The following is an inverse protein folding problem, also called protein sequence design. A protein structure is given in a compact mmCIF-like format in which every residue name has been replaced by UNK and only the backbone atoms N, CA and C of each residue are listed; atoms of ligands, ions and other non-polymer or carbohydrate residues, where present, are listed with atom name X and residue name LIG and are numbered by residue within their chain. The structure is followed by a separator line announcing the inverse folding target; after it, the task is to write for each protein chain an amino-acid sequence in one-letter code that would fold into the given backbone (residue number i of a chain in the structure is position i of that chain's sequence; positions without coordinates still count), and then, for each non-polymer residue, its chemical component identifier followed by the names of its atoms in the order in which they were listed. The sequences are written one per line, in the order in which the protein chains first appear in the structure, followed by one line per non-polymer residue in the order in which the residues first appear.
data_IF_601920274223
#
_entry.id   IF_601920274223
#
_cell.length_a   1.000
_cell.length_b   1.000
_cell.length_c   1.000
_cell.angle_alpha   90.00
_cell.angle_beta   90.00
_cell.angle_gamma   90.00
#
_symmetry.space_group_name_H-M   'P 1'
#
loop_
_entity.id
_entity.type
_entity.pdbx_description
1 polymer ?
#
# COMPACT_ATOMS: atom_id res chain seq x y z
N UNK A 1 12.73 16.44 -14.66
CA UNK A 1 12.26 16.00 -15.01
C UNK A 1 11.68 15.81 -14.23
N UNK A 2 10.56 15.19 -13.20
CA UNK A 2 10.53 14.77 -12.09
C UNK A 2 10.13 12.90 -12.22
N UNK A 3 10.73 12.44 -11.45
CA UNK A 3 10.88 10.82 -11.45
C UNK A 3 9.83 10.44 -10.46
N UNK A 4 8.96 9.56 -10.50
CA UNK A 4 7.90 9.35 -9.40
C UNK A 4 9.07 8.20 -8.80
N UNK A 5 9.64 8.41 -7.58
CA UNK A 5 10.36 7.65 -6.80
C UNK A 5 9.34 7.32 -5.27
N UNK A 6 9.59 6.04 -5.45
CA UNK A 6 9.00 5.82 -3.65
C UNK A 6 9.91 6.15 -2.65
N UNK A 7 9.06 6.54 -1.65
CA UNK A 7 9.35 7.35 -0.74
C UNK A 7 10.05 6.57 1.10
N UNK A 8 9.76 5.32 0.67
CA UNK A 8 10.20 4.21 1.20
C UNK A 8 11.89 3.59 0.70
N UNK A 9 11.42 2.93 -0.42
CA UNK A 9 12.89 2.16 -0.89
C UNK A 9 13.14 3.14 -1.78
N UNK A 10 13.50 4.30 -2.07
CA UNK A 10 13.93 4.40 -3.22
C UNK A 10 14.01 4.25 -4.76
N UNK A 11 13.15 2.92 -4.63
CA UNK A 11 12.84 2.93 -6.38
C UNK A 11 11.77 3.22 -6.82
N UNK A 12 12.15 3.76 -8.36
CA UNK A 12 11.33 4.31 -9.23
C UNK A 12 10.08 3.28 -9.64
N UNK A 13 8.53 3.90 -9.24
CA UNK A 13 7.41 3.66 -9.82
C UNK A 13 6.88 3.62 -10.86
N UNK A 14 6.90 2.43 -11.26
CA UNK A 14 6.49 2.34 -12.49
C UNK A 14 4.66 1.89 -12.64
N UNK A 15 4.04 1.68 -11.29
CA UNK A 15 2.28 1.46 -11.28
C UNK A 15 2.42 2.59 -10.11
N UNK A 16 1.57 3.84 -11.26
CA UNK A 16 1.49 5.05 -10.43
C UNK A 16 0.16 4.70 -9.95
N UNK A 17 0.13 4.57 -8.46
CA UNK A 17 -1.78 4.27 -7.79
C UNK A 17 -0.96 4.80 -6.68
N UNK A 18 -1.68 6.04 -6.17
CA UNK A 18 -1.84 6.67 -5.05
C UNK A 18 -2.34 6.13 -3.92
N UNK A 19 -1.70 6.19 -2.28
CA UNK A 19 -1.73 5.08 -1.56
C UNK A 19 -3.37 5.98 -1.04
N UNK A 20 -4.39 6.69 -1.38
CA UNK A 20 -5.21 6.44 -1.43
C UNK A 20 -6.07 5.59 -1.89
N UNK A 21 -5.89 5.02 -3.62
CA UNK A 21 -6.49 4.04 -4.16
C UNK A 21 -5.90 2.76 -3.73
N UNK A 22 -4.73 3.00 -3.25
CA UNK A 22 -4.49 1.55 -2.76
C UNK A 22 -5.25 1.36 -1.61
N UNK A 23 -5.43 2.29 -0.01
CA UNK A 23 -6.21 2.11 1.08
C UNK A 23 -7.83 1.37 0.26
N UNK A 24 -8.22 1.88 -0.54
CA UNK A 24 -9.75 1.82 -0.87
C UNK A 24 -9.83 0.35 -1.47
N UNK A 25 -8.69 0.00 -1.88
CA UNK A 25 -8.64 -1.64 -2.00
C UNK A 25 -9.00 -2.62 -1.35
N UNK A 26 -7.40 -2.57 -0.23
CA UNK A 26 -7.35 -3.01 1.06
C UNK A 26 -8.65 -3.23 1.86
N UNK A 27 -9.64 -1.97 2.12
CA UNK A 27 -10.57 -1.66 2.88
C UNK A 27 -11.69 -2.47 2.49
N UNK A 28 -12.17 -2.56 0.88
CA UNK A 28 -12.95 -3.32 0.28
C UNK A 28 -12.79 -4.85 0.75
N UNK A 29 -11.69 -5.38 1.01
CA UNK A 29 -11.22 -6.40 1.12
C UNK A 29 -11.38 -7.05 2.43
N UNK A 30 -10.90 -5.91 3.33
CA UNK A 30 -11.04 -6.21 5.02
C UNK A 30 -12.79 -5.92 5.30
N UNK A 31 -13.85 -5.12 4.74
CA UNK A 31 -14.85 -4.99 5.01
C UNK A 31 -15.73 -6.23 4.88
N UNK A 32 -15.15 -7.44 3.95
CA UNK A 32 -15.26 -8.72 3.41
C UNK A 32 -14.86 -9.71 4.90
N UNK A 33 -13.94 -9.42 5.51
CA UNK A 33 -12.89 -10.33 6.04
C UNK A 33 -13.07 -10.29 7.56
N UNK A 34 -13.20 -8.74 7.91
CA UNK A 34 -12.71 -8.69 9.41
C UNK A 34 -13.32 -6.72 9.72
N UNK A 35 -14.50 -7.10 9.22
CA UNK A 35 -15.10 -5.33 9.18
C UNK A 35 -15.15 -4.12 10.56
N UNK A 36 -14.90 -4.56 11.66
CA UNK A 36 -13.89 -4.44 12.97
C UNK A 36 -12.86 -3.65 13.06
N UNK A 37 -11.94 -4.29 12.42
CA UNK A 37 -10.87 -3.64 11.81
C UNK A 37 -10.45 -2.34 10.88
N UNK A 38 -11.33 -2.18 10.01
CA UNK A 38 -11.50 -1.14 9.06
C UNK A 38 -11.25 0.05 9.85
N UNK A 39 -11.43 0.61 10.69
CA UNK A 39 -11.10 1.93 11.86
C UNK A 39 -9.68 1.97 11.71
N UNK A 40 -9.61 0.69 12.29
CA UNK A 40 -7.79 0.79 13.16
C UNK A 40 -7.05 0.54 12.20
N UNK A 41 -7.28 -0.24 10.58
CA UNK A 41 -6.80 -0.17 9.76
C UNK A 41 -6.32 1.41 9.11
N UNK A 42 -7.92 2.66 9.08
CA UNK A 42 -7.79 3.60 8.26
C UNK A 42 -6.55 4.39 9.64
N UNK A 43 -6.95 4.81 10.33
CA UNK A 43 -5.53 5.17 11.89
C UNK A 43 -4.45 4.82 11.14
N UNK A 44 -4.13 3.40 11.03
CA UNK A 44 -2.81 2.63 10.75
C UNK A 44 -2.41 3.52 9.59
N UNK A 45 -2.96 3.21 8.41
CA UNK A 45 -2.68 4.35 6.95
C UNK A 45 -2.45 5.94 7.08
N UNK A 46 -3.35 6.41 7.87
CA UNK A 46 -2.81 7.79 7.99
C UNK A 46 -1.88 8.25 8.52
N UNK A 47 -1.54 7.07 10.03
CA UNK A 47 -0.02 7.72 10.47
C UNK A 47 0.95 7.18 9.59
N UNK A 48 1.25 5.97 8.94
CA UNK A 48 1.77 5.69 8.22
C UNK A 48 2.39 6.70 6.99
N UNK A 49 1.77 7.51 5.93
CA UNK A 49 1.55 8.28 5.22
C UNK A 49 2.00 9.61 5.94
N UNK A 50 1.84 9.81 7.17
CA UNK A 50 2.52 11.13 7.97
C UNK A 50 3.91 10.89 8.14
N UNK A 51 4.30 9.78 8.46
CA UNK A 51 5.54 9.72 8.32
C UNK A 51 6.56 9.62 7.28
N UNK A 52 6.13 9.10 6.23
CA UNK A 52 6.43 9.08 4.82
C UNK A 52 5.92 10.43 3.98
N UNK A 53 5.84 11.41 4.42
CA UNK A 53 5.61 12.71 3.53
C UNK A 53 6.85 13.09 2.83
N UNK A 54 6.54 12.81 1.54
CA UNK A 54 7.57 13.13 0.75
C UNK A 54 7.01 14.41 0.14
N UNK A 55 8.56 15.08 -0.94
CA UNK A 55 7.93 16.04 -1.63
C UNK A 55 8.05 15.49 -2.88
N UNK A 56 7.82 14.29 -3.25
CA UNK A 56 8.08 14.11 -4.48
C UNK A 56 6.72 13.51 -4.85
N UNK A 57 6.05 14.48 -5.75
CA UNK A 57 5.01 14.30 -6.42
C UNK A 57 4.63 13.53 -7.26
N UNK A 58 3.25 12.83 -7.47
CA UNK A 58 3.03 11.41 -8.31
C UNK A 58 1.12 11.98 -8.95
N UNK A 59 1.05 11.62 -10.03
CA UNK A 59 -0.13 11.45 -10.32
C UNK A 59 -1.07 10.35 -10.72
N UNK A 60 -1.91 9.86 -9.33
CA UNK A 60 -2.61 8.34 -9.97
C UNK A 60 -3.07 8.18 -10.85
N UNK A 61 -3.13 6.94 -11.56
CA UNK A 61 -3.50 6.53 -12.78
C UNK A 61 -4.75 5.99 -12.85
N UNK A 62 -5.61 6.07 -11.51
CA UNK A 62 -6.82 5.27 -11.24
C UNK A 62 -7.59 6.33 -10.88
N UNK A 63 -7.00 7.31 -10.14
CA UNK A 63 -8.19 8.55 -10.11
C UNK A 63 -7.54 9.39 -10.24
N UNK A 64 -6.41 9.93 -10.61
CA UNK A 64 -5.84 11.07 -11.23
C UNK A 64 -5.73 12.23 -10.78
N UNK A 65 -5.55 11.79 -8.78
CA UNK A 65 -5.02 13.18 -8.04
C UNK A 65 -3.72 13.07 -7.82
N UNK A 66 -2.98 14.76 -7.79
CA UNK A 66 -1.68 14.35 -7.72
C UNK A 66 -1.64 14.72 -6.06
N UNK A 67 -0.73 13.57 -5.67
CA UNK A 67 -0.18 12.70 -4.22
C UNK A 67 1.01 13.80 -3.44
N UNK A 68 1.18 14.21 -2.99
CA UNK A 68 2.56 14.42 -1.97
C UNK A 68 3.42 13.61 -1.65
N UNK A 69 2.74 12.48 -1.75
CA UNK A 69 3.78 11.20 -1.23
C UNK A 69 3.47 10.04 -1.75
N UNK A 70 4.49 9.24 -2.72
CA UNK A 70 4.08 8.61 -3.73
C UNK A 70 5.00 7.23 -2.52
N UNK A 71 4.12 6.21 -2.93
CA UNK A 71 4.90 5.11 -2.07
C UNK A 71 4.38 3.56 -2.94
N UNK A 72 5.38 2.79 -3.65
CA UNK A 72 4.98 2.07 -4.21
C UNK A 72 4.31 0.73 -4.01
N UNK A 73 3.79 -0.01 -4.85
CA UNK A 73 2.59 -0.95 -4.05
C UNK A 73 2.92 -2.17 -3.30
N UNK A 74 4.64 -2.21 -3.44
CA UNK A 74 4.95 -3.48 -2.53
C UNK A 74 6.01 -3.42 -0.75
N UNK A 75 6.09 -1.66 -0.61
CA UNK A 75 6.36 -1.49 0.28
C UNK A 75 5.41 -0.99 1.44
N UNK A 76 3.92 -0.53 0.24
CA UNK A 76 2.83 -0.27 0.69
C UNK A 76 2.06 -1.46 1.52
N UNK A 77 2.34 -2.34 0.24
CA UNK A 77 1.28 -4.29 1.44
C UNK A 77 2.03 -4.33 1.97
N UNK A 78 3.52 -4.30 2.25
CA UNK A 78 4.51 -5.08 3.40
C UNK A 78 4.29 -4.53 4.16
N UNK A 79 4.04 -3.19 4.73
CA UNK A 79 3.51 -1.98 5.54
C UNK A 79 2.28 -2.88 6.30
N UNK A 80 1.22 -3.15 5.73
CA UNK A 80 -0.21 -3.51 5.74
C UNK A 80 0.36 -4.94 6.27
N UNK A 81 0.66 -5.53 5.98
CA UNK A 81 0.92 -7.29 5.97
C UNK A 81 1.52 -7.58 7.66
N UNK A 82 2.69 -6.02 8.14
CA UNK A 82 3.60 -6.56 9.22
C UNK A 82 2.68 -5.65 10.15
N UNK A 83 1.15 -4.94 9.87
CA UNK A 83 0.21 -4.53 10.83
C UNK A 83 -0.53 -5.30 11.21
N UNK A 84 -1.21 -6.15 10.33
CA UNK A 84 -2.07 -7.34 10.38
C UNK A 84 -1.49 -8.22 11.26
N UNK A 85 -0.26 -8.90 10.90
CA UNK A 85 0.37 -9.67 11.78
C UNK A 85 0.64 -9.52 13.48
N UNK A 86 0.77 -8.17 13.49
CA UNK A 86 0.65 -7.88 15.02
C UNK A 86 -0.76 -8.10 15.41
N UNK A 87 -1.44 -8.27 14.49
CA UNK A 87 -2.90 -8.16 15.00
C UNK A 87 -3.82 -9.26 15.07
N UNK A 88 -3.76 -10.37 13.86
CA UNK A 88 -3.99 -11.36 13.92
C UNK A 88 -3.12 -11.75 12.75
N UNK A 89 -2.77 -13.30 13.06
CA UNK A 89 -1.46 -13.81 11.97
C UNK A 89 -2.41 -14.35 10.81
N UNK A 90 -3.75 -14.76 10.78
CA UNK A 90 -4.45 -15.85 10.15
C UNK A 90 -5.22 -15.04 8.68
N UNK A 91 -5.22 -13.49 9.51
CA UNK A 91 -5.62 -12.62 9.18
C UNK A 91 -4.51 -12.19 8.14
N UNK A 92 -3.57 -11.81 8.57
CA UNK A 92 -2.38 -11.27 7.51
C UNK A 92 -1.97 -12.64 6.22
N UNK A 93 -2.66 -13.86 6.80
CA UNK A 93 -1.52 -14.89 5.92
C UNK A 93 -2.94 -15.11 4.65
N UNK A 94 -4.51 -14.48 4.95
CA UNK A 94 -5.39 -14.20 4.12
C UNK A 94 -5.31 -13.10 2.93
N UNK A 95 -4.47 -12.15 3.79
CA UNK A 95 -4.26 -10.95 2.88
C UNK A 95 -3.25 -10.71 2.31
N UNK A 96 -1.89 -11.91 2.43
CA UNK A 96 -0.95 -12.26 1.52
C UNK A 96 -1.56 -12.82 0.67
N UNK A 97 -2.57 -13.66 0.60
CA UNK A 97 -3.06 -14.55 -0.11
C UNK A 97 -3.99 -13.72 -1.53
N UNK A 98 -4.46 -12.62 -0.88
CA UNK A 98 -5.63 -11.85 -1.38
C UNK A 98 -4.77 -10.92 -2.45
N UNK A 99 -3.27 -10.40 -1.77
CA UNK A 99 -2.49 -9.35 -2.92
C UNK A 99 -1.61 -9.89 -3.24
N UNK A 100 -1.41 -10.98 -3.45
CA UNK A 100 0.28 -11.74 -3.97
C UNK A 100 0.75 -10.76 -4.73
N UNK A 101 -0.03 -11.02 -5.71
CA UNK A 101 0.77 -9.93 -7.25
C UNK A 101 1.43 -7.93 -6.21
N UNK A 102 0.75 -7.69 -5.55
CA UNK A 102 1.29 -6.77 -4.88
C UNK A 102 2.72 -6.61 -4.38
N UNK A 103 2.80 -8.05 -3.78
CA UNK A 103 4.45 -8.54 -2.75
C UNK A 103 4.82 -9.25 -3.54
N UNK A 104 4.38 -9.58 -4.86
CA UNK A 104 5.43 -10.25 -5.51
C UNK A 104 5.78 -9.50 -6.56
N UNK A 105 6.90 -8.51 -6.58
CA UNK A 105 7.67 -7.84 -6.84
C UNK A 105 8.17 -8.69 -8.48
N UNK A 106 8.24 -8.27 -9.38
CA UNK A 106 9.25 -8.50 -10.79
C UNK A 106 10.06 -9.97 -10.42
N UNK A 107 10.90 -9.63 -9.80
CA UNK A 107 11.99 -10.41 -8.83
C UNK A 107 11.68 -11.83 -8.61
N UNK A 108 10.26 -12.21 -7.86
CA UNK A 108 9.53 -13.34 -7.40
C UNK A 108 9.15 -14.06 -8.60
N UNK A 109 9.04 -13.41 -10.03
CA UNK A 109 8.00 -13.90 -10.85
C UNK A 109 9.30 -14.44 -11.96
N UNK A 110 10.54 -14.62 -11.58
CA UNK A 110 11.64 -15.14 -12.42
C UNK A 110 12.15 -15.74 -11.33
N UNK A 111 11.86 -16.38 -9.82
CA UNK A 111 12.55 -17.10 -9.24
C UNK A 111 12.42 -18.59 -10.25
#
# INVERSE_FOLDING_TARGET
MVRNICAVCNEEISQRTCPLCMTDEVELWLERKRISFVKDFRTEVRQFLDRTKHYNRMTCNICRAETETAVCRACFTERIVAWFAKKDKVLATDFVRAFKSDLQDEKELYA
#
